data_IF_181369621209
#
_entry.id   IF_181369621209
#
_cell.length_a   1.000
_cell.length_b   1.000
_cell.length_c   1.000
_cell.angle_alpha   90.00
_cell.angle_beta   90.00
_cell.angle_gamma   90.00
#
_symmetry.space_group_name_H-M   'P 1'
#
loop_
_entity.id
_entity.type
_entity.pdbx_description
1 polymer ?
#
# COMPACT_ATOMS: atom_id res chain seq x y z
N UNK A 1 -1.38 10.13 -10.81
CA UNK A 1 -2.45 10.73 -11.30
C UNK A 1 -2.41 9.96 -13.02
N UNK A 2 -2.09 10.29 -13.78
CA UNK A 2 -1.72 10.33 -15.20
C UNK A 2 -1.15 9.17 -15.68
N UNK A 3 0.03 8.79 -15.29
CA UNK A 3 1.15 8.18 -15.18
C UNK A 3 0.14 6.72 -14.71
N UNK A 4 -0.17 6.54 -13.74
CA UNK A 4 -1.11 5.62 -12.96
C UNK A 4 -2.77 4.81 -13.60
N UNK A 5 -2.99 5.83 -14.49
CA UNK A 5 -3.64 5.47 -14.72
C UNK A 5 -5.04 5.87 -13.55
N UNK A 6 -5.13 6.17 -12.59
CA UNK A 6 -5.96 7.06 -11.74
C UNK A 6 -6.85 8.13 -11.91
N UNK A 7 -6.43 8.80 -12.65
CA UNK A 7 -7.19 10.01 -13.85
C UNK A 7 -8.09 9.53 -14.77
N UNK A 8 -7.71 8.81 -15.65
CA UNK A 8 -8.83 7.63 -16.44
C UNK A 8 -9.65 6.95 -15.45
N UNK A 9 -9.74 6.19 -14.17
CA UNK A 9 -10.80 5.26 -13.62
C UNK A 9 -11.60 7.02 -12.99
N UNK A 10 -10.77 8.17 -12.50
CA UNK A 10 -11.84 9.03 -12.57
C UNK A 10 -12.80 9.74 -12.78
N UNK A 11 -12.26 9.56 -14.25
CA UNK A 11 -13.30 10.11 -15.41
C UNK A 11 -14.42 9.14 -15.35
N UNK A 12 -13.83 7.75 -15.57
CA UNK A 12 -14.50 7.18 -16.31
C UNK A 12 -15.72 6.17 -15.39
N UNK A 13 -15.58 6.63 -13.84
CA UNK A 13 -16.52 6.42 -12.65
C UNK A 13 -17.79 6.11 -12.77
N UNK A 14 -19.00 5.50 -12.96
CA UNK A 14 -20.08 5.90 -13.02
C UNK A 14 -20.46 6.36 -11.35
N UNK A 15 -19.42 6.19 -10.61
CA UNK A 15 -20.08 6.87 -9.18
C UNK A 15 -19.01 7.72 -9.03
N UNK A 16 -19.09 9.16 -8.58
CA UNK A 16 -18.66 10.01 -8.04
C UNK A 16 -17.75 10.15 -6.58
N UNK A 17 -16.39 10.00 -5.99
CA UNK A 17 -15.83 9.94 -4.57
C UNK A 17 -17.37 10.42 -3.46
N UNK A 18 -17.87 11.35 -4.12
CA UNK A 18 -18.75 11.73 -3.18
C UNK A 18 -19.79 11.17 -2.38
N UNK A 19 -19.93 10.59 -3.86
CA UNK A 19 -21.44 9.52 -3.13
C UNK A 19 -20.94 8.66 -2.73
N UNK A 20 -19.68 7.65 -3.04
CA UNK A 20 -18.87 6.80 -2.07
C UNK A 20 -18.53 6.92 -0.72
N UNK A 21 -18.36 8.28 -0.82
CA UNK A 21 -18.08 8.74 0.70
C UNK A 21 -19.54 8.15 1.48
N UNK A 22 -20.72 9.05 0.63
CA UNK A 22 -21.59 9.15 1.19
C UNK A 22 -22.34 7.56 1.44
N UNK A 23 -22.46 6.60 0.56
CA UNK A 23 -22.84 5.32 0.60
C UNK A 23 -22.00 4.51 1.76
N UNK A 24 -20.66 5.00 1.75
CA UNK A 24 -19.94 4.22 2.95
C UNK A 24 -19.73 4.28 4.64
N UNK A 25 -21.09 5.25 4.81
CA UNK A 25 -20.74 6.09 6.34
C UNK A 25 -21.31 5.26 7.14
N UNK A 26 -21.79 3.76 6.75
CA UNK A 26 -21.84 2.93 7.85
C UNK A 26 -20.84 2.20 8.86
N UNK A 27 -20.96 2.55 10.43
CA UNK A 27 -20.11 2.41 11.13
C UNK A 27 -19.88 1.09 11.83
N UNK A 28 -21.15 0.05 11.36
CA UNK A 28 -21.44 -0.99 12.03
C UNK A 28 -20.54 -2.27 11.62
N UNK A 29 -20.30 -1.63 10.19
CA UNK A 29 -19.02 -2.84 9.58
C UNK A 29 -17.73 -3.33 10.17
N UNK A 30 -17.43 -4.60 10.08
CA UNK A 30 -16.18 -4.75 10.63
C UNK A 30 -14.94 -4.01 10.15
N UNK A 31 -14.43 -3.44 9.04
CA UNK A 31 -14.29 -2.77 7.95
C UNK A 31 -14.01 -1.41 8.95
N UNK A 32 -15.09 -1.02 9.29
CA UNK A 32 -15.12 0.48 9.82
C UNK A 32 -14.51 0.32 11.57
N UNK A 33 -14.68 -0.47 11.60
CA UNK A 33 -14.43 -0.91 13.35
C UNK A 33 -12.68 -1.18 12.98
N UNK A 34 -12.48 -1.73 12.44
CA UNK A 34 -10.47 -2.08 12.26
C UNK A 34 -10.23 -0.78 12.35
N UNK A 35 -10.72 0.13 10.73
CA UNK A 35 -10.25 1.04 10.72
C UNK A 35 -10.25 2.33 11.54
N UNK A 36 -11.40 2.32 12.46
CA UNK A 36 -10.90 3.55 13.72
C UNK A 36 -9.41 2.97 14.75
N UNK A 37 -9.10 1.90 14.83
CA UNK A 37 -8.37 1.05 15.33
C UNK A 37 -7.04 1.96 14.91
N UNK A 38 -6.92 2.02 13.46
CA UNK A 38 -5.48 1.80 13.26
C UNK A 38 -5.35 3.11 12.55
N UNK A 39 -6.28 4.32 12.68
CA UNK A 39 -6.50 5.84 12.41
C UNK A 39 -4.71 6.88 13.06
N UNK A 40 -4.94 6.52 14.35
CA UNK A 40 -3.93 6.79 15.15
C UNK A 40 -2.51 5.98 15.34
N UNK A 41 -2.86 4.94 14.46
CA UNK A 41 -1.43 4.21 14.41
C UNK A 41 -0.66 4.40 13.13
N UNK A 42 -1.49 4.88 12.41
CA UNK A 42 -0.77 5.31 10.89
C UNK A 42 -0.14 6.73 11.14
N UNK A 43 1.28 6.54 11.04
CA UNK A 43 2.38 8.31 10.69
C UNK A 43 1.78 8.67 12.10
N UNK A 44 2.24 8.00 13.57
CA UNK A 44 1.39 9.05 14.98
C UNK A 44 2.42 9.96 14.94
N UNK A 45 3.44 9.59 14.17
CA UNK A 45 4.76 11.01 14.49
C UNK A 45 4.44 12.30 13.29
N UNK A 46 3.79 11.87 12.42
CA UNK A 46 3.43 12.74 11.66
C UNK A 46 2.44 13.99 11.94
N UNK A 47 2.78 15.22 11.51
CA UNK A 47 1.58 16.43 12.11
C UNK A 47 0.42 15.86 11.75
N UNK A 48 0.00 15.81 10.44
CA UNK A 48 -0.95 15.24 9.84
C UNK A 48 -1.85 14.39 10.33
N UNK A 49 -1.46 13.35 10.57
CA UNK A 49 -2.24 12.18 11.85
C UNK A 49 -1.69 11.97 12.88
N UNK A 50 -1.43 12.72 13.76
CA UNK A 50 -0.66 12.32 15.00
C UNK A 50 -1.63 12.45 16.12
N UNK A 51 -2.65 13.09 15.88
CA UNK A 51 -4.13 12.99 16.83
C UNK A 51 -5.01 12.56 16.09
N UNK A 52 -6.76 12.61 16.68
CA UNK A 52 -7.80 12.27 15.96
C UNK A 52 -8.55 13.76 15.67
N UNK A 53 -8.08 14.63 16.14
CA UNK A 53 -8.16 16.57 15.39
C UNK A 53 -7.65 16.54 14.17
N UNK A 54 -6.16 16.15 14.16
CA UNK A 54 -5.03 15.72 13.18
C UNK A 54 -6.28 16.17 11.47
N UNK A 55 -5.45 17.28 10.69
CA UNK A 55 -6.60 17.53 9.85
C UNK A 55 -6.28 15.84 9.02
N UNK A 56 -5.41 15.14 8.55
CA UNK A 56 -5.45 14.07 8.05
C UNK A 56 -6.48 13.18 8.33
N UNK A 57 -6.45 12.55 9.69
CA UNK A 57 -7.12 12.05 9.95
C UNK A 57 -8.61 11.67 9.51
N UNK A 58 -9.80 12.31 9.58
CA UNK A 58 -11.01 12.01 9.03
C UNK A 58 -10.83 12.37 7.34
N UNK A 59 -9.61 12.73 7.05
CA UNK A 59 -9.65 12.33 5.26
C UNK A 59 -9.33 10.80 5.50
N UNK A 60 -8.35 10.13 5.80
CA UNK A 60 -7.71 9.05 5.90
C UNK A 60 -9.36 7.78 6.32
N UNK A 61 -9.76 8.51 7.32
CA UNK A 61 -11.35 7.53 7.07
C UNK A 61 -11.73 6.93 6.42
N UNK A 62 -12.22 8.40 5.52
CA UNK A 62 -13.19 8.79 4.34
C UNK A 62 -13.34 7.67 2.95
N UNK A 63 -11.81 8.02 3.01
CA UNK A 63 -11.06 6.95 1.77
C UNK A 63 -10.66 5.26 2.42
N UNK A 64 -10.19 4.84 3.56
CA UNK A 64 -10.69 4.16 3.53
C UNK A 64 -12.00 2.88 3.89
N UNK A 65 -12.56 3.68 4.15
CA UNK A 65 -14.24 3.33 4.31
C UNK A 65 -14.64 3.17 2.82
N UNK A 66 -14.12 4.51 1.96
CA UNK A 66 -14.75 4.28 0.54
C UNK A 66 -14.64 3.44 -0.19
N UNK A 67 -12.52 2.70 -0.07
CA UNK A 67 -12.56 1.74 -0.40
C UNK A 67 -12.63 0.08 0.20
N UNK A 68 -13.01 -0.13 1.42
CA UNK A 68 -13.73 -1.36 2.10
C UNK A 68 -15.10 -1.13 1.73
N UNK A 69 -15.65 -0.42 1.27
CA UNK A 69 -16.89 -0.50 0.81
C UNK A 69 -17.32 -0.48 -1.02
N UNK A 70 -15.98 0.45 -1.51
CA UNK A 70 -16.22 -0.52 -3.27
C UNK A 70 -15.89 -1.51 -2.97
N UNK A 71 -14.31 -1.85 -2.44
CA UNK A 71 -13.96 -3.39 -3.00
C UNK A 71 -14.51 -4.39 -1.49
N UNK A 72 -15.54 -4.89 -1.07
CA UNK A 72 -16.05 -5.46 0.16
C UNK A 72 -15.17 -6.99 -0.02
N UNK A 73 -15.11 -7.84 -0.99
CA UNK A 73 -14.46 -8.59 -0.77
C UNK A 73 -12.73 -8.81 -0.39
N UNK A 74 -12.31 -7.41 -0.82
CA UNK A 74 -11.29 -7.09 -0.29
C UNK A 74 -11.32 -6.82 1.65
N UNK A 75 -12.15 -5.88 1.55
CA UNK A 75 -12.54 -5.10 2.71
C UNK A 75 -11.39 -4.22 3.38
N UNK A 76 -10.61 -4.30 4.37
CA UNK A 76 -9.45 -3.75 5.06
C UNK A 76 -8.73 -4.35 5.72
N UNK A 77 -7.61 -4.17 5.04
CA UNK A 77 -6.41 -4.68 5.50
C UNK A 77 -5.27 -3.92 6.06
N UNK A 78 -4.61 -4.51 7.26
CA UNK A 78 -4.13 -3.50 7.70
C UNK A 78 -2.59 -3.26 6.88
N UNK A 79 -1.96 -2.21 6.51
CA UNK A 79 -1.40 -1.85 5.50
C UNK A 79 -1.72 -1.05 4.64
N UNK A 80 -2.84 -0.76 4.10
CA UNK A 80 -3.89 0.26 3.33
C UNK A 80 -3.61 1.38 3.82
N UNK A 81 -3.81 1.50 5.27
CA UNK A 81 -3.74 2.98 5.91
C UNK A 81 -2.59 3.75 5.51
N UNK A 82 -1.39 3.37 5.35
CA UNK A 82 -0.02 3.72 5.39
C UNK A 82 0.17 3.90 3.47
N UNK A 83 -0.38 3.49 2.84
CA UNK A 83 -0.12 3.61 1.92
C UNK A 83 -1.03 5.11 1.81
N UNK A 84 -2.47 4.96 2.18
CA UNK A 84 -3.76 6.26 2.01
C UNK A 84 -3.22 7.29 2.38
N UNK A 85 -2.49 7.36 3.82
CA UNK A 85 -1.36 8.46 4.64
C UNK A 85 -1.04 9.23 3.74
N UNK A 86 0.19 8.11 3.16
CA UNK A 86 0.87 8.99 2.38
C UNK A 86 1.11 9.65 1.16
N UNK A 87 0.22 9.10 0.62
CA UNK A 87 -0.99 9.49 -0.32
C UNK A 87 -0.83 10.97 -0.46
N UNK A 88 -2.07 11.05 0.49
CA UNK A 88 -2.77 12.29 1.34
C UNK A 88 -1.76 13.34 1.61
N UNK A 89 -0.36 12.95 1.81
CA UNK A 89 0.59 13.92 2.43
C UNK A 89 0.54 15.03 0.70
N UNK A 90 0.70 14.57 -0.32
CA UNK A 90 0.73 15.26 -1.42
C UNK A 90 -0.62 15.49 -2.27
N UNK A 91 -1.27 15.25 -1.57
CA UNK A 91 -2.62 14.82 -3.18
C UNK A 91 -3.87 15.22 -1.83
N UNK A 92 -4.97 15.85 -2.49
CA UNK A 92 -6.08 15.67 -2.56
C UNK A 92 -6.84 14.18 -2.32
N UNK A 93 -8.00 14.54 -1.28
CA UNK A 93 -8.60 13.33 -0.93
C UNK A 93 -9.15 12.55 -1.97
N UNK A 94 -9.91 13.11 -3.04
CA UNK A 94 -10.09 12.55 -3.90
C UNK A 94 -9.33 11.58 -4.68
N UNK A 95 -8.46 12.64 -5.48
CA UNK A 95 -7.19 12.19 -6.21
C UNK A 95 -6.25 10.89 -5.27
N UNK A 96 -6.30 11.40 -3.63
CA UNK A 96 -5.57 9.93 -3.42
C UNK A 96 -6.02 8.61 -3.22
N UNK A 97 -7.91 8.82 -3.21
CA UNK A 97 -8.76 7.98 -3.33
C UNK A 97 -8.16 7.06 -5.11
N UNK A 98 -8.73 8.15 -5.66
CA UNK A 98 -8.44 7.08 -7.05
C UNK A 98 -7.25 6.95 -7.54
N UNK A 99 -5.98 7.40 -6.37
CA UNK A 99 -4.64 6.67 -7.05
C UNK A 99 -4.84 5.00 -6.03
N UNK A 100 -5.30 5.33 -4.96
CA UNK A 100 -5.08 3.74 -4.19
C UNK A 100 -6.19 2.99 -4.76
N UNK A 101 -7.15 3.11 -5.41
CA UNK A 101 -8.15 2.38 -6.91
C UNK A 101 -7.14 2.13 -7.89
N UNK A 102 -6.29 2.83 -8.26
CA UNK A 102 -5.17 2.14 -9.16
C UNK A 102 -4.21 1.63 -9.10
N UNK A 103 -3.74 1.87 -7.85
CA UNK A 103 -3.08 0.38 -7.07
C UNK A 103 -3.64 -1.00 -7.07
N UNK A 104 -5.11 -0.93 -6.13
CA UNK A 104 -5.32 -2.30 -5.84
C UNK A 104 -5.98 -2.80 -7.27
N UNK A 105 -6.28 -1.89 -8.14
CA UNK A 105 -7.33 -2.72 -9.28
C UNK A 105 -6.04 -2.86 -10.68
N UNK A 106 -4.92 -2.16 -10.74
CA UNK A 106 -4.07 -2.22 -12.00
C UNK A 106 -2.40 -2.18 -11.78
N UNK A 107 -2.41 -1.77 -10.67
CA UNK A 107 -0.43 -1.93 -10.14
C UNK A 107 0.09 -3.03 -9.74
N UNK A 108 -1.01 -3.89 -8.71
CA UNK A 108 -0.18 -5.17 -7.90
C UNK A 108 -1.40 -6.00 -8.02
N UNK A 109 -0.83 -7.10 -7.95
CA UNK A 109 -2.01 -8.77 -8.56
C UNK A 109 -3.31 -8.59 -7.60
N UNK A 110 -4.47 -9.04 -7.96
CA UNK A 110 -4.93 -9.74 -7.48
C UNK A 110 -5.19 -10.48 -6.21
N UNK A 111 -6.38 -9.50 -4.60
CA UNK A 111 -5.94 -9.67 -3.18
C UNK A 111 -4.84 -9.70 -2.88
N UNK A 112 -4.36 -8.31 -3.05
CA UNK A 112 -3.30 -8.19 -2.41
C UNK A 112 -3.49 -7.49 -1.01
N UNK A 113 -4.37 -6.77 -0.76
CA UNK A 113 -4.98 -5.84 0.18
C UNK A 113 -6.26 -6.56 0.81
N UNK A 114 -6.60 -7.78 0.51
CA UNK A 114 -7.32 -9.16 1.07
C UNK A 114 -7.29 -9.66 2.34
N UNK A 115 -7.67 -9.88 3.29
CA UNK A 115 -7.84 -11.13 4.17
C UNK A 115 -6.63 -11.94 3.97
N UNK A 116 -6.68 -12.14 3.14
CA UNK A 116 -5.62 -13.46 2.78
C UNK A 116 -4.17 -13.25 1.88
N UNK A 117 -4.39 -12.35 2.15
CA UNK A 117 -2.78 -11.44 1.41
C UNK A 117 -2.42 -12.31 -0.04
N UNK A 118 -3.40 -13.27 -0.54
CA UNK A 118 -2.70 -14.24 -1.56
C UNK A 118 -1.98 -13.29 -2.74
N UNK A 119 -2.37 -12.01 -3.33
CA UNK A 119 -1.53 -11.18 -4.05
C UNK A 119 -0.28 -10.98 -3.71
N UNK A 120 0.25 -10.91 -2.47
CA UNK A 120 1.29 -10.34 -1.56
C UNK A 120 2.27 -11.80 -1.61
N UNK A 121 1.72 -12.97 -1.07
CA UNK A 121 2.14 -14.35 -1.08
C UNK A 121 2.66 -14.16 -2.15
N UNK A 122 2.28 -14.15 -3.53
CA UNK A 122 2.86 -14.97 -5.03
C UNK A 122 3.62 -14.20 -4.98
N UNK A 123 4.24 -12.64 -4.94
CA UNK A 123 4.85 -11.80 -5.18
C UNK A 123 6.18 -12.16 -4.21
N UNK A 124 5.92 -12.66 -3.11
CA UNK A 124 6.93 -12.92 -2.08
C UNK A 124 7.67 -14.67 -2.55
N UNK A 125 6.65 -15.04 -3.29
CA UNK A 125 7.22 -15.96 -3.95
C UNK A 125 8.07 -15.97 -5.00
N UNK A 126 7.70 -14.96 -6.08
CA UNK A 126 8.49 -14.39 -6.93
C UNK A 126 10.21 -13.95 -6.52
N UNK A 127 9.64 -12.82 -5.75
CA UNK A 127 11.00 -12.25 -4.82
C UNK A 127 12.01 -13.64 -4.52
N UNK A 128 11.37 -14.63 -3.83
CA UNK A 128 12.18 -15.80 -3.00
C UNK A 128 13.38 -16.01 -4.33
N UNK A 129 12.50 -16.48 -5.95
CA UNK A 129 12.97 -16.93 -6.86
C UNK A 129 14.30 -16.26 -6.89
N UNK A 130 13.57 -14.43 -7.91
CA UNK A 130 14.62 -13.57 -7.70
C UNK A 130 15.97 -13.38 -7.08
N UNK A 131 15.91 -13.99 -5.28
CA UNK A 131 16.98 -13.42 -4.71
C UNK A 131 17.51 -14.84 -4.73
N UNK A 132 16.98 -16.72 -5.18
CA UNK A 132 17.77 -17.68 -5.48
C UNK A 132 18.99 -16.95 -6.65
N UNK A 133 18.43 -16.32 -7.44
CA UNK A 133 18.91 -16.09 -9.27
C UNK A 133 19.96 -15.05 -9.20
N UNK A 134 19.74 -14.43 -8.25
CA UNK A 134 20.55 -12.58 -8.08
C UNK A 134 21.28 -12.54 -7.06
N UNK A 135 20.97 -13.30 -5.93
CA UNK A 135 21.99 -12.94 -4.25
C UNK A 135 21.78 -14.17 -4.17
N UNK A 136 22.76 -15.16 -4.54
CA UNK A 136 22.84 -16.16 -4.49
C UNK A 136 23.48 -16.89 -2.91
N UNK A 137 24.60 -15.71 -2.90
CA UNK A 137 25.41 -15.61 -1.75
C UNK A 137 24.18 -15.24 -0.25
N UNK A 138 23.23 -14.24 -0.56
CA UNK A 138 22.52 -13.66 0.24
C UNK A 138 21.70 -15.50 0.73
N UNK A 139 21.18 -15.49 -0.25
CA UNK A 139 20.13 -16.81 0.14
C UNK A 139 20.69 -18.36 1.01
N UNK A 140 22.25 -18.24 0.59
CA UNK A 140 22.67 -19.26 1.22
C UNK A 140 22.69 -19.29 2.87
N UNK A 141 23.25 -17.33 3.33
CA UNK A 141 23.28 -17.07 4.78
C UNK A 141 21.87 -16.90 5.13
N UNK A 142 20.93 -17.07 4.47
CA UNK A 142 18.94 -16.88 4.58
C UNK A 142 18.59 -18.35 5.45
N UNK A 143 18.79 -19.26 4.32
CA UNK A 143 18.88 -20.89 4.58
C UNK A 143 19.45 -21.27 5.90
N UNK A 144 20.89 -20.99 6.02
CA UNK A 144 21.73 -21.34 7.14
C UNK A 144 21.42 -21.06 8.35
N UNK A 145 20.50 -19.39 8.40
CA UNK A 145 20.15 -19.00 9.86
C UNK A 145 18.82 -19.58 10.12
N UNK A 146 17.93 -20.04 9.13
CA UNK A 146 16.43 -20.42 9.14
C UNK A 146 15.54 -18.96 9.27
N UNK A 147 16.05 -17.86 8.46
CA UNK A 147 15.62 -16.82 8.31
C UNK A 147 14.33 -16.44 6.81
N UNK A 148 12.98 -16.40 7.51
CA UNK A 148 12.60 -16.59 6.18
C UNK A 148 12.23 -15.10 5.81
N UNK A 149 12.27 -14.70 4.37
CA UNK A 149 12.84 -13.73 3.89
C UNK A 149 11.16 -12.89 4.03
N UNK A 150 10.57 -13.52 3.47
CA UNK A 150 8.59 -12.93 3.94
C UNK A 150 8.18 -12.32 5.45
N UNK A 151 9.19 -12.62 5.91
CA UNK A 151 9.03 -11.90 7.44
C UNK A 151 9.51 -10.79 7.43
N UNK A 152 10.56 -10.23 6.31
CA UNK A 152 11.17 -9.30 6.54
C UNK A 152 9.95 -8.04 5.37
N UNK A 153 10.02 -9.12 3.95
CA UNK A 153 9.66 -8.29 2.96
C UNK A 153 8.07 -7.93 2.65
N UNK A 154 7.29 -8.97 2.99
CA UNK A 154 5.93 -8.81 3.33
C UNK A 154 5.30 -7.68 3.18
N UNK A 155 5.82 -6.77 4.62
CA UNK A 155 5.35 -5.53 4.96
C UNK A 155 5.84 -4.17 4.13
N UNK A 156 7.60 -4.98 3.58
CA UNK A 156 7.40 -3.92 2.54
C UNK A 156 6.77 -3.97 1.23
N UNK A 157 6.52 -5.17 0.59
CA UNK A 157 5.25 -4.91 -0.72
C UNK A 157 3.80 -4.77 0.06
N UNK A 158 3.45 -5.15 0.97
CA UNK A 158 2.00 -4.33 1.68
C UNK A 158 1.88 -3.14 1.43
N UNK A 159 2.55 -2.08 1.96
CA UNK A 159 2.56 -1.16 1.70
C UNK A 159 3.21 -0.04 0.72
N UNK A 160 3.80 -0.87 -0.31
CA UNK A 160 4.54 -0.52 -1.62
C UNK A 160 5.69 1.00 -0.82
N UNK A 161 6.28 0.39 0.20
CA UNK A 161 7.73 1.06 0.84
C UNK A 161 7.14 1.85 1.67
N UNK A 162 6.31 2.32 1.99
CA UNK A 162 5.51 3.59 2.72
C UNK A 162 6.04 3.69 4.36
N UNK A 163 5.80 2.36 4.92
CA UNK A 163 6.44 2.03 6.11
C UNK A 163 8.03 2.14 5.97
N UNK A 164 8.76 2.01 5.23
CA UNK A 164 10.18 1.39 5.46
C UNK A 164 11.23 2.40 5.20
N UNK A 165 10.82 3.03 4.31
CA UNK A 165 12.03 4.11 3.73
C UNK A 165 11.28 5.20 4.24
N UNK A 166 12.36 6.96 4.26
CA UNK A 166 11.83 7.84 4.33
C UNK A 166 11.41 8.12 3.31
N UNK A 167 10.56 9.35 3.37
CA UNK A 167 9.43 9.90 2.25
C UNK A 167 9.96 10.45 0.96
N UNK A 168 11.38 11.09 1.53
CA UNK A 168 12.36 11.33 -0.06
C UNK A 168 13.05 10.54 -1.03
N UNK A 169 12.96 9.14 -0.52
CA UNK A 169 12.82 8.05 -1.19
C UNK A 169 11.73 7.27 -1.79
N UNK A 170 10.75 7.47 -0.91
CA UNK A 170 9.37 6.86 -1.14
C UNK A 170 8.99 7.81 -2.02
N UNK A 171 9.19 8.88 -2.42
CA UNK A 171 8.85 9.48 -3.74
C UNK A 171 9.37 9.05 -4.90
N UNK A 172 10.34 8.78 -5.01
CA UNK A 172 11.34 8.47 -6.08
C UNK A 172 11.01 6.90 -6.24
N UNK A 173 10.61 6.07 -5.57
CA UNK A 173 10.15 4.79 -5.74
C UNK A 173 9.18 5.29 -6.27
N UNK A 174 7.97 5.67 -5.80
CA UNK A 174 6.77 5.74 -6.22
C UNK A 174 6.67 6.38 -7.73
N UNK A 175 7.38 7.31 -8.10
CA UNK A 175 7.49 7.85 -9.28
C UNK A 175 7.50 6.66 -10.60
N UNK A 176 8.71 5.88 -10.30
CA UNK A 176 8.59 4.82 -11.14
C UNK A 176 7.56 3.61 -10.76
N UNK A 177 6.63 3.50 -9.80
CA UNK A 177 6.30 1.94 -9.11
C UNK A 177 4.87 2.77 -10.27
N UNK A 178 4.34 4.01 -10.41
CA UNK A 178 3.28 4.61 -10.88
C UNK A 178 3.90 4.49 -12.56
N UNK A 179 4.54 4.69 -13.15
CA UNK A 179 4.97 4.62 -14.30
C UNK A 179 5.20 3.18 -14.60
N UNK A 180 6.13 2.47 -14.11
CA UNK A 180 6.11 1.11 -14.57
C UNK A 180 5.37 -0.51 -13.86
N UNK A 181 4.99 0.08 -12.85
CA UNK A 181 4.00 -1.06 -12.25
C UNK A 181 4.48 -1.51 -10.85
N UNK A 182 4.68 -2.93 -10.33
CA UNK A 182 4.83 -3.70 -9.40
C UNK A 182 6.17 -4.17 -9.14
N UNK A 183 7.06 -4.57 -10.69
CA UNK A 183 8.32 -4.66 -11.20
C UNK A 183 9.27 -3.69 -10.00
N UNK A 184 8.71 -2.68 -9.68
CA UNK A 184 9.63 -1.55 -9.39
C UNK A 184 10.03 -1.95 -8.36
N UNK A 185 8.95 -2.35 -7.26
CA UNK A 185 8.72 -3.11 -5.79
C UNK A 185 10.15 -4.35 -5.94
N UNK A 186 10.37 -5.19 -6.63
CA UNK A 186 11.26 -6.41 -6.84
C UNK A 186 12.94 -5.49 -7.08
N UNK A 187 12.74 -5.04 -7.63
CA UNK A 187 13.75 -4.35 -8.15
C UNK A 187 14.78 -3.56 -7.19
N UNK A 188 13.97 -2.56 -6.52
CA UNK A 188 13.98 -1.58 -5.28
C UNK A 188 14.29 -2.99 -4.46
N UNK A 189 14.09 -4.01 -3.85
CA UNK A 189 14.16 -4.93 -2.64
C UNK A 189 15.54 -5.22 -3.19
N UNK A 190 15.43 -5.82 -4.38
CA UNK A 190 16.78 -6.58 -4.86
C UNK A 190 18.19 -5.38 -4.83
N UNK A 191 17.84 -4.46 -4.94
CA UNK A 191 18.79 -3.08 -4.72
C UNK A 191 19.22 -3.08 -3.35
N UNK A 192 17.97 -2.84 -1.86
CA UNK A 192 18.38 -2.80 -0.73
C UNK A 192 18.86 -3.86 -0.13
N UNK A 193 19.08 -4.73 -0.71
CA UNK A 193 19.43 -6.20 0.08
C UNK A 193 20.83 -6.68 -0.65
N UNK A 194 21.19 -6.12 -1.60
CA UNK A 194 22.82 -6.11 -2.45
C UNK A 194 23.17 -5.31 -1.57
N UNK A 195 22.84 -4.33 -1.33
CA UNK A 195 24.05 -3.22 -0.64
C UNK A 195 24.29 -3.29 0.44
N UNK A 196 23.80 -4.32 1.16
CA UNK A 196 23.90 -5.09 2.65
C UNK A 196 24.71 -6.38 2.84
N UNK A 197 25.33 -6.55 1.34
CA UNK A 197 25.94 -8.07 1.03
C UNK A 197 27.54 -7.10 0.76
N UNK A 198 27.90 -6.20 0.65
CA UNK A 198 29.42 -5.58 0.34
C UNK A 198 29.50 -4.70 1.63
#
# INVERSE_FOLDING_TARGET
>A
MRLSGALLKKRNSEMSYREIVKNSSNDETIAAKQIEKDLLRTMPSNACFSNMNSIGVPRLRRILRGLAWLYPEIGYCQGTGMVVASLLLFLEEEDAFWMMCAIIEDMVPASYFSTTLMGVQTDQRVLRHLIVQYLPELDKLLQEHDIELSLITLHWFLTSFASVVHIKLLLRIWDYFFYQGSIVLFQVTLGMLSLKVT
#
